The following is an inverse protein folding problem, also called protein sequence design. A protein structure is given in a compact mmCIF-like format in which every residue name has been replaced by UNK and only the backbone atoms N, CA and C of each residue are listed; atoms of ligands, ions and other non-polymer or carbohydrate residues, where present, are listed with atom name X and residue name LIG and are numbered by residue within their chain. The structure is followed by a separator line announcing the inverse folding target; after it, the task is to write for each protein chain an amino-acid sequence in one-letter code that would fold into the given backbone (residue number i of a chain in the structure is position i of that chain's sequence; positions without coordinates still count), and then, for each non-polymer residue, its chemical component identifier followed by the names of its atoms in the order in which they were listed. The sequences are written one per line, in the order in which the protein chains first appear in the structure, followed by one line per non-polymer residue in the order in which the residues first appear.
data_IF_533649804711
#
_entry.id   IF_533649804711
#
_cell.length_a   1.000
_cell.length_b   1.000
_cell.length_c   1.000
_cell.angle_alpha   90.00
_cell.angle_beta   90.00
_cell.angle_gamma   90.00
#
_symmetry.space_group_name_H-M   'P 1'
#
loop_
_entity.id
_entity.type
_entity.pdbx_description
1 polymer ?
#
# COMPACT_ATOMS: atom_id res chain seq x y z
N UNK A 1 -15.60 17.20 -53.38
CA UNK A 1 -15.80 17.70 -52.15
C UNK A 1 -17.25 17.45 -51.33
N UNK A 2 -17.47 15.84 -51.10
CA UNK A 2 -18.83 15.84 -50.26
C UNK A 2 -18.48 14.52 -49.62
N UNK A 3 -18.97 14.02 -48.20
CA UNK A 3 -19.30 13.16 -46.98
C UNK A 3 -19.48 14.00 -45.85
N UNK A 4 -20.69 13.98 -45.68
CA UNK A 4 -21.43 13.33 -44.54
C UNK A 4 -21.11 13.46 -43.54
N UNK A 5 -21.85 14.48 -42.62
CA UNK A 5 -22.07 14.63 -40.90
C UNK A 5 -23.15 12.96 -40.61
N UNK A 6 -22.88 12.39 -39.63
CA UNK A 6 -23.47 11.56 -39.03
C UNK A 6 -23.24 11.67 -37.47
N UNK A 7 -24.92 12.91 -37.20
CA UNK A 7 -25.56 13.28 -35.96
C UNK A 7 -25.90 11.64 -34.94
N UNK A 8 -25.45 11.28 -33.68
CA UNK A 8 -25.96 10.46 -33.13
C UNK A 8 -26.75 10.85 -31.76
N UNK A 9 -28.43 11.33 -32.01
CA UNK A 9 -29.17 11.40 -30.89
C UNK A 9 -29.31 10.44 -29.86
N UNK A 10 -28.94 10.40 -28.78
CA UNK A 10 -29.70 9.16 -27.95
C UNK A 10 -30.17 10.25 -26.59
N UNK A 11 -31.71 9.92 -26.69
CA UNK A 11 -32.34 10.14 -25.66
C UNK A 11 -32.40 9.21 -24.52
N UNK A 12 -32.01 9.02 -23.22
CA UNK A 12 -32.01 7.91 -22.21
C UNK A 12 -32.96 8.83 -21.40
N UNK A 13 -34.41 8.15 -21.13
CA UNK A 13 -35.47 8.37 -20.18
C UNK A 13 -34.80 7.53 -18.79
N UNK A 14 -34.77 8.69 -17.78
CA UNK A 14 -34.25 7.95 -16.71
C UNK A 14 -36.21 8.09 -15.50
N UNK A 15 -36.30 6.84 -15.68
CA UNK A 15 -36.98 6.48 -14.52
C UNK A 15 -37.11 6.61 -13.06
N UNK A 16 -37.56 8.04 -12.38
CA UNK A 16 -37.38 8.29 -10.90
C UNK A 16 -38.04 6.93 -10.15
N UNK A 17 -37.28 6.27 -9.61
CA UNK A 17 -38.19 4.95 -8.61
C UNK A 17 -38.25 5.75 -7.10
N UNK A 18 -39.27 5.47 -6.26
CA UNK A 18 -39.98 6.13 -5.65
C UNK A 18 -39.28 5.22 -4.22
N UNK A 19 -38.91 5.81 -2.94
CA UNK A 19 -38.42 5.53 -1.83
C UNK A 19 -39.23 6.17 -0.71
N UNK A 20 -39.99 5.52 -0.13
CA UNK A 20 -41.08 5.64 1.01
C UNK A 20 -40.26 5.71 1.85
N UNK A 21 -40.48 6.95 2.85
CA UNK A 21 -40.03 7.16 4.12
C UNK A 21 -40.84 5.97 5.44
N UNK A 22 -40.27 5.26 6.13
CA UNK A 22 -40.98 6.02 8.08
C UNK A 22 -39.93 4.77 8.39
N UNK A 23 -39.29 5.46 9.50
CA UNK A 23 -39.84 5.57 10.69
C UNK A 23 -40.20 4.43 12.07
N UNK A 24 -39.66 3.51 12.42
CA UNK A 24 -39.68 3.44 14.01
C UNK A 24 -38.54 3.55 14.96
N UNK A 25 -38.80 4.29 15.76
CA UNK A 25 -37.94 4.52 17.02
C UNK A 25 -38.56 4.30 18.00
N UNK A 26 -37.71 4.07 18.93
CA UNK A 26 -37.48 3.62 20.44
C UNK A 26 -36.28 2.08 20.56
N UNK A 27 -36.07 1.80 21.82
CA UNK A 27 -35.84 2.82 22.72
C UNK A 27 -34.48 2.30 23.48
N UNK A 28 -34.35 2.93 24.29
CA UNK A 28 -32.92 2.87 25.52
C UNK A 28 -33.41 2.02 26.23
N UNK A 29 -32.53 0.98 26.60
CA UNK A 29 -32.53 0.42 28.23
C UNK A 29 -30.67 0.48 28.88
N UNK A 30 -30.79 0.84 30.25
CA UNK A 30 -29.17 1.24 30.71
C UNK A 30 -28.80 -0.26 31.39
N UNK A 31 -27.14 -0.01 31.26
CA UNK A 31 -26.27 -0.67 32.44
C UNK A 31 -24.95 -0.11 32.33
N UNK A 32 -25.16 0.88 33.44
CA UNK A 32 -23.79 1.56 33.82
C UNK A 32 -23.35 0.18 34.78
N UNK A 33 -21.96 0.42 34.37
CA UNK A 33 -21.24 -0.99 35.10
C UNK A 33 -19.53 0.27 35.65
N UNK A 34 -19.44 0.26 36.61
CA UNK A 34 -18.21 0.99 37.03
C UNK A 34 -16.85 0.22 36.89
N UNK A 35 -16.14 0.95 36.64
CA UNK A 35 -14.16 0.99 36.57
C UNK A 35 -14.15 -0.17 35.44
N UNK A 36 -14.27 -0.13 34.16
CA UNK A 36 -13.40 -0.39 32.92
C UNK A 36 -12.04 0.89 32.89
N UNK A 37 -10.90 0.65 33.16
CA UNK A 37 -9.62 1.36 32.90
C UNK A 37 -9.81 1.43 31.48
N UNK A 38 -10.16 2.61 30.53
CA UNK A 38 -9.72 3.18 29.95
C UNK A 38 -8.64 3.45 29.41
N UNK A 39 -8.01 1.79 28.84
CA UNK A 39 -6.69 2.10 27.81
C UNK A 39 -7.17 2.87 26.79
N UNK A 40 -6.29 4.48 26.82
CA UNK A 40 -6.09 5.00 25.62
C UNK A 40 -6.02 3.85 24.59
N UNK A 41 -6.61 3.17 23.62
CA UNK A 41 -6.71 2.76 22.54
C UNK A 41 -6.39 4.07 21.83
N UNK A 42 -5.36 4.79 21.45
CA UNK A 42 -5.39 5.61 20.52
C UNK A 42 -6.05 5.08 19.14
N UNK A 43 -6.94 5.66 18.73
CA UNK A 43 -7.63 5.46 17.67
C UNK A 43 -7.15 5.69 16.49
N UNK A 44 -5.78 5.54 16.18
CA UNK A 44 -5.40 5.41 15.45
C UNK A 44 -5.38 4.82 13.74
N UNK A 45 -6.00 5.44 13.52
CA UNK A 45 -6.62 4.54 12.10
C UNK A 45 -5.57 4.72 11.38
N UNK A 46 -4.72 3.48 11.49
CA UNK A 46 -4.02 2.95 10.69
C UNK A 46 -4.41 3.10 8.90
N UNK A 47 -5.74 2.81 8.90
CA UNK A 47 -6.41 1.94 7.56
C UNK A 47 -7.18 2.92 6.73
N UNK A 48 -6.95 2.66 5.45
CA UNK A 48 -8.07 3.27 4.89
C UNK A 48 -9.24 2.00 4.08
N UNK A 49 -10.16 2.36 3.80
CA UNK A 49 -10.95 0.67 3.19
C UNK A 49 -11.51 1.70 1.83
N UNK A 50 -11.42 1.06 0.40
CA UNK A 50 -11.50 1.59 -0.77
C UNK A 50 -12.05 -0.11 -1.37
N UNK A 51 -13.63 0.39 -1.76
CA UNK A 51 -14.82 -0.87 -2.59
C UNK A 51 -14.51 -1.96 -1.43
N UNK A 52 -14.52 -2.01 -0.65
CA UNK A 52 -14.53 -3.46 0.45
C UNK A 52 -13.08 -3.93 0.65
N UNK A 53 -11.71 -3.24 0.17
CA UNK A 53 -10.55 -3.90 0.64
C UNK A 53 -10.03 -2.49 1.90
N UNK A 54 -9.53 -3.32 2.52
CA UNK A 54 -9.02 -2.42 3.47
C UNK A 54 -6.97 -2.61 3.78
N UNK A 55 -7.07 -1.37 3.27
CA UNK A 55 -5.43 -1.14 3.36
C UNK A 55 -4.73 -0.66 4.63
N UNK A 56 -3.87 -1.30 4.81
CA UNK A 56 -3.03 -0.45 6.15
C UNK A 56 -1.95 -0.75 6.31
N UNK A 57 -1.14 0.57 6.93
CA UNK A 57 0.07 0.52 7.26
C UNK A 57 0.83 0.27 8.55
N UNK A 58 1.63 -0.98 8.28
CA UNK A 58 2.16 -1.29 9.50
C UNK A 58 3.35 -1.38 9.88
N UNK A 59 3.98 -0.25 11.16
CA UNK A 59 5.28 0.46 11.41
C UNK A 59 5.20 -0.50 12.75
N UNK A 60 5.84 -1.16 13.09
CA UNK A 60 5.59 -1.90 14.22
C UNK A 60 6.54 -1.33 15.56
N UNK A 61 7.87 -0.77 14.93
CA UNK A 61 8.58 0.18 15.73
C UNK A 61 9.03 1.63 15.20
N UNK A 62 8.39 2.37 15.71
CA UNK A 62 8.21 3.53 15.07
C UNK A 62 9.35 4.94 16.09
N UNK A 63 10.73 3.66 16.52
CA UNK A 63 11.65 4.82 16.76
C UNK A 63 12.62 3.73 16.00
N UNK A 64 13.41 4.34 14.94
CA UNK A 64 14.40 4.09 14.25
C UNK A 64 15.97 4.71 14.71
N UNK A 65 16.34 3.59 15.56
CA UNK A 65 18.35 4.15 15.52
C UNK A 65 18.92 4.19 14.70
N UNK A 66 19.81 5.63 14.63
CA UNK A 66 20.63 5.60 13.47
C UNK A 66 22.32 4.85 13.56
N UNK A 67 22.23 3.94 13.11
CA UNK A 67 23.51 2.93 13.07
C UNK A 67 24.55 4.18 13.03
N UNK A 68 26.02 3.05 13.67
CA UNK A 68 27.39 3.83 13.58
C UNK A 68 27.41 4.03 12.52
N UNK A 69 28.15 5.32 11.88
CA UNK A 69 28.52 6.01 10.66
C UNK A 69 30.09 4.88 10.14
N UNK A 70 30.27 3.64 9.90
CA UNK A 70 30.85 2.78 9.48
C UNK A 70 30.64 2.02 8.39
N UNK A 71 31.77 1.27 8.27
CA UNK A 71 31.03 0.22 6.89
C UNK A 71 30.24 -0.98 7.33
N UNK A 72 29.06 -0.98 6.64
CA UNK A 72 28.02 -2.37 6.99
C UNK A 72 27.32 -2.29 7.93
N UNK A 73 27.36 -1.06 8.92
CA UNK A 73 26.66 -0.63 9.65
C UNK A 73 25.31 -0.06 9.18
N UNK A 74 24.17 -1.04 10.00
CA UNK A 74 22.61 -0.75 9.40
C UNK A 74 21.96 -1.00 10.42
N UNK A 75 20.57 -0.68 10.62
CA UNK A 75 19.48 -0.66 11.75
C UNK A 75 18.53 -1.12 10.54
N UNK A 76 18.28 -2.50 10.96
CA UNK A 76 16.84 -2.99 10.01
C UNK A 76 15.79 -1.82 10.51
N UNK A 77 14.77 -1.54 9.53
CA UNK A 77 13.50 -0.98 9.71
C UNK A 77 12.22 -1.50 9.22
N UNK A 78 11.15 -2.41 10.18
CA UNK A 78 10.09 -2.82 9.36
C UNK A 78 8.87 -1.90 8.91
N UNK A 79 8.48 -1.84 7.76
CA UNK A 79 7.59 -0.97 7.64
C UNK A 79 6.90 -1.92 6.75
N UNK A 80 5.13 -1.86 6.50
CA UNK A 80 4.83 -3.30 5.77
C UNK A 80 3.19 -2.24 5.62
N UNK A 81 2.37 -3.08 4.58
CA UNK A 81 0.91 -3.10 4.08
C UNK A 81 0.31 -4.54 4.65
N UNK A 82 -0.78 -4.68 5.45
CA UNK A 82 -1.92 -5.41 5.31
C UNK A 82 -2.96 -4.80 4.47
N UNK A 83 -3.38 -5.88 3.71
CA UNK A 83 -4.28 -5.74 2.88
C UNK A 83 -5.23 -6.80 3.31
N UNK A 84 -6.59 -6.17 3.61
CA UNK A 84 -7.55 -7.67 3.72
C UNK A 84 -8.69 -7.26 3.06
N UNK A 85 -9.38 -8.46 2.06
CA UNK A 85 -10.52 -8.42 1.36
C UNK A 85 -11.65 -8.45 2.20
N UNK A 86 -12.74 -7.76 2.48
CA UNK A 86 -13.90 -7.98 3.40
C UNK A 86 -14.84 -7.81 2.35
N UNK A 87 -14.82 -7.89 0.90
CA UNK A 87 -15.44 -8.39 -0.03
C UNK A 87 -15.94 -9.71 -0.01
N UNK A 88 -16.94 -10.26 -0.65
CA UNK A 88 -17.44 -11.41 -1.13
C UNK A 88 -16.65 -12.24 -2.36
N UNK A 89 -15.65 -11.64 -2.70
CA UNK A 89 -15.50 -12.55 -3.97
C UNK A 89 -13.61 -12.32 -3.81
N UNK A 90 -13.20 -13.38 -4.38
CA UNK A 90 -11.46 -13.05 -4.60
C UNK A 90 -10.91 -12.41 -4.99
N UNK A 91 -10.29 -11.38 -4.17
CA UNK A 91 -9.62 -10.36 -5.33
C UNK A 91 -8.24 -10.43 -5.59
N UNK A 92 -7.73 -10.32 -6.46
CA UNK A 92 -6.47 -10.16 -7.15
C UNK A 92 -5.18 -8.98 -7.03
N UNK A 93 -4.30 -8.77 -6.27
CA UNK A 93 -3.32 -8.08 -6.14
C UNK A 93 -2.01 -7.90 -6.99
N UNK A 94 -1.39 -6.89 -7.54
CA UNK A 94 -0.18 -7.18 -8.35
C UNK A 94 1.10 -6.32 -7.08
N UNK A 95 1.84 -7.00 -7.38
CA UNK A 95 3.44 -6.46 -6.86
C UNK A 95 4.09 -6.13 -7.94
N UNK A 96 3.68 -6.24 -8.94
CA UNK A 96 4.66 -6.50 -10.14
C UNK A 96 5.40 -4.89 -10.33
N UNK A 97 5.56 -3.65 -9.22
CA UNK A 97 6.09 -2.76 -9.48
C UNK A 97 5.89 -1.75 -7.89
N UNK A 98 6.89 -1.84 -6.62
CA UNK A 98 6.46 -1.28 -5.44
C UNK A 98 7.49 0.23 -5.70
N UNK A 99 7.76 -0.21 -6.91
CA UNK A 99 8.12 1.39 -7.33
C UNK A 99 6.99 2.53 -7.56
N UNK A 100 5.88 1.74 -8.48
CA UNK A 100 5.06 2.07 -9.11
C UNK A 100 3.73 2.14 -8.89
N UNK A 101 3.19 0.54 -8.08
CA UNK A 101 2.06 0.12 -7.37
C UNK A 101 1.74 0.55 -5.89
N UNK A 102 3.09 0.04 -5.50
CA UNK A 102 3.35 0.38 -3.98
C UNK A 102 4.23 1.19 -3.21
N UNK A 103 4.12 2.88 -3.52
CA UNK A 103 5.27 3.83 -3.05
C UNK A 103 4.70 3.75 -1.62
N UNK A 104 5.85 3.61 -0.88
CA UNK A 104 6.69 4.76 -0.19
C UNK A 104 6.43 6.34 0.17
N UNK A 105 5.98 6.99 0.91
CA UNK A 105 6.27 8.50 1.16
C UNK A 105 6.95 8.41 2.35
N UNK A 106 7.43 9.53 2.71
CA UNK A 106 8.19 10.18 3.87
C UNK A 106 7.93 11.71 3.88
N UNK A 107 7.14 12.19 4.59
CA UNK A 107 7.29 13.37 5.36
C UNK A 107 7.77 14.32 6.68
N UNK A 108 9.02 15.56 5.60
CA UNK A 108 9.76 15.98 6.95
C UNK A 108 8.78 16.53 8.04
N UNK A 109 9.40 17.47 9.01
CA UNK A 109 8.81 17.73 9.95
C UNK A 109 7.89 19.34 9.26
N UNK A 110 8.67 20.21 8.27
CA UNK A 110 8.26 20.71 7.42
C UNK A 110 6.98 20.55 6.48
N UNK A 111 6.57 19.47 6.43
CA UNK A 111 6.08 18.90 5.55
C UNK A 111 5.86 18.77 3.83
N UNK A 112 7.32 18.94 3.83
CA UNK A 112 7.39 18.22 2.34
C UNK A 112 7.93 17.23 2.24
N UNK A 113 7.81 16.36 1.24
CA UNK A 113 7.89 14.61 0.82
C UNK A 113 9.42 14.97 0.35
N UNK A 114 10.32 13.80 1.21
CA UNK A 114 11.66 13.80 0.63
C UNK A 114 10.98 12.59 -0.75
N UNK A 115 12.09 13.15 -1.61
CA UNK A 115 12.04 12.43 -3.36
C UNK A 115 12.40 10.93 -2.91
N UNK A 116 11.89 10.21 -3.14
CA UNK A 116 12.34 8.83 -3.29
C UNK A 116 13.19 8.41 -4.70
N UNK A 117 14.18 7.75 -4.50
CA UNK A 117 15.36 7.48 -5.00
C UNK A 117 15.80 5.88 -5.80
N UNK A 118 15.77 5.27 -6.80
CA UNK A 118 16.07 3.81 -6.88
C UNK A 118 15.90 3.59 -8.03
N UNK A 119 16.55 2.53 -8.80
CA UNK A 119 17.08 1.86 -10.40
C UNK A 119 16.38 0.25 -9.83
N UNK A 120 15.87 -0.25 -11.25
CA UNK A 120 15.89 -1.32 -11.13
C UNK A 120 16.72 -2.06 -12.41
N UNK A 121 17.01 -3.58 -12.11
CA UNK A 121 18.39 -4.10 -13.13
C UNK A 121 16.71 -4.89 -14.26
N UNK A 122 16.26 -4.10 -15.01
CA UNK A 122 15.68 -5.04 -15.74
C UNK A 122 15.40 -6.82 -16.14
N UNK A 123 17.35 -7.21 -15.73
CA UNK A 123 17.60 -8.21 -16.27
C UNK A 123 17.24 -9.22 -15.38
N UNK A 124 16.91 -8.86 -13.79
CA UNK A 124 16.94 -9.95 -12.92
C UNK A 124 15.61 -10.99 -12.47
N UNK A 125 15.22 -11.05 -13.58
CA UNK A 125 14.25 -12.71 -13.85
C UNK A 125 14.06 -12.94 -12.50
N UNK A 126 13.37 -12.46 -11.04
CA UNK A 126 12.44 -13.08 -10.11
C UNK A 126 11.40 -13.55 -10.17
N UNK A 127 11.27 -14.88 -10.60
CA UNK A 127 10.40 -15.12 -10.97
C UNK A 127 8.85 -15.50 -10.09
N UNK A 128 8.94 -14.67 -8.43
CA UNK A 128 8.38 -14.43 -7.72
C UNK A 128 7.42 -13.31 -7.82
N UNK A 129 7.16 -13.25 -9.13
CA UNK A 129 5.87 -11.70 -9.00
C UNK A 129 4.65 -12.53 -9.30
N UNK A 130 4.54 -12.87 -7.98
CA UNK A 130 2.97 -13.41 -7.51
C UNK A 130 2.37 -12.24 -7.71
N UNK A 131 0.73 -12.93 -8.23
CA UNK A 131 -0.48 -11.78 -8.00
C UNK A 131 -1.35 -12.78 -7.02
N UNK A 132 -1.08 -12.26 -5.95
CA UNK A 132 -1.73 -13.21 -4.70
C UNK A 132 -3.30 -12.96 -4.70
N UNK A 133 -3.88 -14.07 -5.11
CA UNK A 133 -5.31 -14.05 -4.65
C UNK A 133 -5.38 -14.18 -3.02
N UNK A 134 -6.44 -12.91 -2.55
CA UNK A 134 -7.09 -12.88 -1.21
C UNK A 134 -8.61 -13.33 -1.29
N UNK A 135 -8.78 -14.19 -0.50
CA UNK A 135 -10.00 -14.78 -0.50
C UNK A 135 -10.73 -13.92 0.47
N UNK A 136 -12.03 -13.79 0.41
CA UNK A 136 -12.87 -13.10 1.31
C UNK A 136 -12.75 -12.98 2.99
N UNK A 137 -12.20 -12.14 3.53
CA UNK A 137 -12.38 -12.11 4.87
C UNK A 137 -10.67 -12.49 5.11
N UNK A 138 -9.92 -12.60 4.28
CA UNK A 138 -8.56 -12.61 4.49
C UNK A 138 -7.65 -11.93 4.26
N UNK A 139 -6.12 -11.82 4.88
CA UNK A 139 -5.87 -10.79 4.90
C UNK A 139 -4.37 -10.87 4.06
N UNK A 140 -3.54 -10.38 3.44
CA UNK A 140 -2.27 -10.17 2.92
C UNK A 140 -1.09 -9.00 3.41
N UNK A 141 0.21 -10.03 3.76
CA UNK A 141 0.83 -8.99 4.97
C UNK A 141 2.22 -8.60 4.09
N UNK A 142 2.69 -7.58 3.84
CA UNK A 142 4.34 -7.58 2.93
C UNK A 142 5.06 -6.20 3.75
N UNK A 143 6.13 -6.91 3.76
CA UNK A 143 6.86 -5.71 4.16
C UNK A 143 7.95 -5.56 3.57
N UNK A 144 8.91 -4.23 3.73
CA UNK A 144 9.73 -3.92 2.42
C UNK A 144 11.13 -4.14 3.64
N UNK A 145 11.82 -4.88 2.84
CA UNK A 145 13.35 -4.80 3.33
C UNK A 145 13.88 -3.49 3.45
N UNK A 146 13.49 -2.82 4.74
CA UNK A 146 14.10 -1.50 4.56
C UNK A 146 15.14 -1.56 5.78
N UNK A 147 16.14 -0.51 5.83
CA UNK A 147 17.40 -0.67 6.19
C UNK A 147 17.81 1.13 6.51
N UNK A 148 17.67 1.74 7.92
CA UNK A 148 18.84 2.76 8.05
C UNK A 148 20.18 2.55 7.54
N UNK A 149 21.04 3.22 6.84
CA UNK A 149 22.43 2.64 6.91
C UNK A 149 23.14 4.05 6.14
N UNK A 150 24.50 4.26 6.51
CA UNK A 150 25.22 5.30 6.06
C UNK A 150 25.85 5.34 4.71
N UNK A 151 25.75 5.95 3.55
CA UNK A 151 26.80 6.70 2.51
C UNK A 151 27.37 7.25 2.30
N UNK A 152 28.63 7.68 1.76
CA UNK A 152 29.46 8.64 1.82
C UNK A 152 28.75 9.65 2.89
N UNK A 153 28.34 9.57 3.96
CA UNK A 153 28.63 10.50 5.24
C UNK A 153 27.10 10.99 4.99
N UNK A 154 25.99 10.17 4.46
CA UNK A 154 24.67 10.50 4.28
C UNK A 154 24.37 9.38 5.27
N UNK A 155 22.96 9.70 6.01
CA UNK A 155 22.15 8.79 6.00
C UNK A 155 21.05 8.49 5.15
N UNK A 156 20.89 7.05 4.91
CA UNK A 156 19.90 6.99 4.10
C UNK A 156 18.98 5.74 4.43
N UNK A 157 17.49 5.65 4.20
CA UNK A 157 16.27 4.89 4.34
C UNK A 157 16.31 4.01 3.00
N UNK A 158 16.82 2.94 3.07
CA UNK A 158 16.45 2.26 1.36
C UNK A 158 16.84 0.47 1.56
N UNK A 159 16.35 0.18 0.96
CA UNK A 159 15.90 -1.38 0.48
C UNK A 159 16.46 -2.33 -0.61
N UNK A 160 15.79 -3.23 -1.05
CA UNK A 160 15.66 -3.99 -1.54
C UNK A 160 14.14 -4.25 -2.17
N UNK A 161 13.81 -4.10 -2.89
CA UNK A 161 12.61 -4.53 -3.92
C UNK A 161 11.89 -5.68 -3.76
N UNK A 162 12.93 -6.89 -3.52
CA UNK A 162 12.74 -8.32 -3.78
C UNK A 162 12.58 -8.61 -5.56
N UNK A 163 12.57 -7.67 -6.04
CA UNK A 163 12.33 -8.11 -7.77
C UNK A 163 13.49 -7.33 -8.85
N UNK A 164 14.56 -7.44 -8.03
CA UNK A 164 15.83 -7.03 -8.56
C UNK A 164 15.99 -5.35 -8.59
N UNK A 165 14.68 -4.55 -7.92
CA UNK A 165 15.21 -3.28 -7.84
C UNK A 165 15.65 -2.85 -6.63
N UNK A 166 16.16 -1.84 -6.07
CA UNK A 166 16.70 -0.90 -5.00
C UNK A 166 15.84 0.59 -5.30
N UNK A 167 15.44 1.02 -3.67
CA UNK A 167 15.02 2.15 -3.89
C UNK A 167 15.55 3.02 -2.48
N UNK A 168 15.56 4.33 -2.27
CA UNK A 168 16.25 4.72 -1.34
C UNK A 168 16.07 6.20 -1.27
N UNK A 169 15.52 7.13 0.42
CA UNK A 169 15.68 8.03 0.76
C UNK A 169 17.01 8.50 0.95
N UNK A 170 17.50 9.66 1.12
CA UNK A 170 18.71 10.04 1.09
C UNK A 170 18.46 11.42 2.10
N UNK A 171 19.76 12.12 2.60
CA UNK A 171 19.55 13.11 3.21
C UNK A 171 18.61 12.93 4.62
N UNK A 172 18.73 11.87 5.00
CA UNK A 172 17.79 12.02 6.56
C UNK A 172 18.27 12.39 7.95
N UNK A 173 17.88 12.72 9.00
CA UNK A 173 18.68 13.73 9.93
C UNK A 173 17.65 13.24 11.62
N UNK A 174 18.23 12.85 12.79
CA UNK A 174 17.48 13.28 13.73
C UNK A 174 16.26 13.83 13.82
N UNK A 175 14.99 13.10 13.54
CA UNK A 175 13.85 14.70 13.85
C UNK A 175 12.26 13.13 13.84
N UNK A 176 11.61 13.99 13.53
CA UNK A 176 10.03 13.17 13.55
C UNK A 176 9.49 13.11 12.05
N UNK A 177 9.67 12.03 11.81
CA UNK A 177 8.88 12.12 10.13
C UNK A 177 7.63 11.43 10.28
N UNK A 178 6.67 11.31 8.80
CA UNK A 178 5.49 10.87 8.57
C UNK A 178 5.95 9.87 7.66
N UNK A 179 5.18 8.74 7.67
CA UNK A 179 5.01 7.85 6.82
C UNK A 179 3.84 7.88 6.55
N UNK A 180 3.76 7.11 5.10
CA UNK A 180 2.27 6.69 4.32
C UNK A 180 2.70 5.44 2.94
N UNK A 181 1.72 4.42 2.95
CA UNK A 181 2.09 3.83 1.72
C UNK A 181 0.76 4.41 0.71
N UNK A 182 1.31 4.29 0.02
CA UNK A 182 0.22 4.47 -1.53
C UNK A 182 0.12 3.08 -2.63
N UNK A 183 -0.99 2.53 -2.66
CA UNK A 183 -1.30 1.63 -3.42
C UNK A 183 -1.82 1.92 -4.43
N UNK A 184 -1.74 1.82 -5.44
CA UNK A 184 -2.52 2.68 -6.94
C UNK A 184 -1.80 1.47 -8.06
N UNK A 185 -3.19 0.69 -8.59
CA UNK A 185 -3.19 0.08 -9.83
C UNK A 185 -4.08 0.62 -10.99
N UNK A 186 -3.83 1.06 -11.79
CA UNK A 186 -4.34 1.74 -13.16
C UNK A 186 -5.19 0.57 -14.02
N UNK A 187 -4.35 -0.37 -13.62
CA UNK A 187 -4.49 -1.80 -14.88
C UNK A 187 -5.57 -2.96 -14.15
N UNK A 188 -6.50 -3.29 -14.71
CA UNK A 188 -7.47 -4.53 -14.00
C UNK A 188 -6.61 -6.30 -15.30
N UNK A 189 -5.63 -5.62 -15.22
CA UNK A 189 -4.63 -6.69 -16.61
C UNK A 189 -3.21 -6.50 -16.05
N UNK A 190 -1.97 -7.89 -16.06
CA UNK A 190 -1.18 -7.51 -15.83
C UNK A 190 -0.54 -9.13 -16.40
N UNK A 191 0.58 -9.09 -16.70
CA UNK A 191 1.40 -10.38 -17.16
C UNK A 191 1.80 -10.37 -15.72
N UNK A 192 1.48 -11.52 -15.03
CA UNK A 192 1.67 -12.39 -13.54
C UNK A 192 2.54 -13.71 -13.41
N UNK A 193 3.32 -14.05 -12.52
CA UNK A 193 4.09 -15.27 -13.18
C UNK A 193 3.27 -15.98 -11.53
N UNK A 194 2.57 -16.75 -11.96
CA UNK A 194 2.13 -17.96 -10.95
C UNK A 194 3.33 -19.15 -10.99
N UNK A 195 3.88 -19.01 -9.81
CA UNK A 195 5.14 -20.43 -9.39
C UNK A 195 4.60 -21.54 -9.89
N UNK A 196 3.24 -22.12 -9.38
CA UNK A 196 2.49 -23.27 -9.92
C UNK A 196 1.85 -23.51 -11.20
N UNK A 197 2.25 -22.70 -11.80
CA UNK A 197 1.79 -22.95 -13.15
C UNK A 197 2.62 -22.20 -14.63
N UNK A 198 3.57 -21.92 -14.04
CA UNK A 198 5.22 -21.18 -14.84
C UNK A 198 5.15 -22.02 -15.86
N UNK A 199 5.04 -22.03 -17.00
CA UNK A 199 6.00 -23.38 -18.10
C UNK A 199 7.62 -22.86 -17.96
N UNK A 200 8.51 -23.75 -16.73
CA UNK A 200 9.57 -23.83 -16.76
C UNK A 200 10.34 -23.62 -17.90
N UNK A 201 10.00 -24.63 -19.10
CA UNK A 201 10.85 -24.46 -20.67
C UNK A 201 10.88 -23.18 -21.06
N UNK A 202 9.67 -22.18 -21.34
CA UNK A 202 9.11 -20.61 -21.97
C UNK A 202 8.79 -19.26 -20.93
N UNK A 203 9.02 -19.49 -19.54
CA UNK A 203 9.11 -18.68 -18.61
C UNK A 203 8.03 -17.23 -19.36
N UNK A 204 7.11 -17.74 -19.80
CA UNK A 204 5.79 -16.92 -20.43
C UNK A 204 4.94 -16.50 -19.47
N UNK A 205 4.62 -15.48 -18.49
CA UNK A 205 3.72 -15.26 -17.70
C UNK A 205 2.53 -15.47 -18.32
N UNK A 206 1.52 -15.45 -17.75
CA UNK A 206 0.55 -15.95 -17.71
C UNK A 206 -0.57 -14.24 -17.45
N UNK A 207 -1.33 -13.93 -18.51
CA UNK A 207 -2.07 -12.80 -18.35
C UNK A 207 -2.92 -13.15 -17.41
N UNK A 208 -2.71 -12.09 -16.35
CA UNK A 208 -4.31 -12.26 -14.90
C UNK A 208 -5.08 -11.21 -15.36
N UNK A 209 -6.29 -11.37 -15.38
CA UNK A 209 -7.49 -10.88 -14.75
C UNK A 209 -7.95 -10.33 -13.99
N UNK A 210 -8.74 -9.31 -13.45
CA UNK A 210 -9.20 -9.03 -12.30
C UNK A 210 -8.66 -8.64 -11.26
N UNK A 211 -7.46 -8.17 -12.18
CA UNK A 211 -6.40 -7.45 -10.15
C UNK A 211 -7.30 -6.32 -9.88
N UNK A 212 -7.01 -6.27 -8.94
CA UNK A 212 -8.27 -5.02 -7.85
C UNK A 212 -7.20 -3.50 -9.09
N UNK A 213 -7.92 -2.90 -8.94
CA UNK A 213 -7.94 -1.50 -10.05
C UNK A 213 -8.25 -0.43 -8.65
N UNK A 214 -7.56 0.33 -8.91
CA UNK A 214 -7.87 1.59 -7.88
C UNK A 214 -6.63 1.84 -7.40
N UNK A 215 -7.33 3.28 -5.94
CA UNK A 215 -5.58 3.74 -5.51
C UNK A 215 -6.25 4.04 -3.88
N UNK A 216 -5.54 3.26 -3.07
CA UNK A 216 -5.59 3.54 -1.74
C UNK A 216 -4.27 4.36 -0.97
N UNK A 217 -4.60 4.74 -0.32
CA UNK A 217 -3.49 6.18 0.55
C UNK A 217 -3.73 5.79 1.80
N UNK A 218 -2.92 5.33 2.36
CA UNK A 218 -3.05 5.12 3.53
C UNK A 218 -2.62 6.30 4.65
N UNK A 219 -3.24 6.15 6.17
CA UNK A 219 -3.23 7.27 6.74
C UNK A 219 -1.22 7.87 7.51
N UNK A 220 -0.94 8.93 7.53
CA UNK A 220 0.25 9.08 7.62
C UNK A 220 0.59 8.79 9.06
N UNK A 221 1.65 8.03 9.92
CA UNK A 221 2.35 7.77 10.92
C UNK A 221 3.37 8.18 11.40
N UNK A 222 3.37 8.46 12.06
CA UNK A 222 4.68 8.70 13.07
C UNK A 222 5.57 8.33 12.94
N UNK A 223 6.73 8.46 13.04
CA UNK A 223 8.04 7.63 13.00
C UNK A 223 9.42 8.66 13.68
N UNK A 224 10.23 8.30 14.27
CA UNK A 224 11.16 9.31 15.35
C UNK A 224 12.73 8.52 14.40
N UNK A 225 13.55 9.43 13.95
CA UNK A 225 15.29 8.70 13.92
C UNK A 225 15.59 9.48 14.78
N UNK A 226 16.41 8.62 15.31
CA UNK A 226 17.00 8.68 16.65
C UNK A 226 18.69 8.72 16.95
N UNK A 227 19.54 9.60 17.34
CA UNK A 227 20.77 9.13 17.38
C UNK A 227 20.55 7.83 18.40
N UNK A 228 22.10 6.84 18.47
CA UNK A 228 22.28 5.94 18.96
C UNK A 228 22.36 6.27 20.56
#
# INVERSE_FOLDING_TARGET
ITAIALVFGFFGAIALSYIPKELIANSQLIRESPDEVISSESTENNAVEVEGVRFEILVPERVWTIPPNEPDAETAVKIGIRITNNTQQAVRFTWLDPLMIMSLQIIKPDGTAIKRQGGRDILLKSPQLACPLVLPGNSLTFFFDAKLYWLNNILHLGGSDGLGGGWYFSSLEPNTYQVRLIYENPYGVKACYDPETINQETYVPDIVQGLWTGRAITPLLEVHIVEP
#
